data_IF_952839689940
#
_entry.id   IF_952839689940
#
_cell.length_a   1.000
_cell.length_b   1.000
_cell.length_c   1.000
_cell.angle_alpha   90.00
_cell.angle_beta   90.00
_cell.angle_gamma   90.00
#
_symmetry.space_group_name_H-M   'P 1'
#
loop_
_entity.id
_entity.type
_entity.pdbx_description
1 polymer ?
#
# COMPACT_ATOMS: atom_id res chain seq x y z
N UNK A 1 29.47 -17.87 11.84
CA UNK A 1 29.16 -16.25 12.15
C UNK A 1 27.42 -16.41 11.49
N UNK A 2 26.13 -16.04 11.99
CA UNK A 2 25.34 -16.19 11.92
C UNK A 2 25.33 -14.75 10.78
N UNK A 3 25.33 -15.36 9.18
CA UNK A 3 25.01 -14.25 7.67
C UNK A 3 24.13 -13.59 8.13
N UNK A 4 23.71 -11.80 8.49
CA UNK A 4 22.60 -11.45 8.27
C UNK A 4 22.37 -11.32 6.78
N UNK A 5 20.86 -11.87 6.61
CA UNK A 5 20.36 -11.77 5.03
C UNK A 5 19.49 -10.90 4.95
N UNK A 6 18.81 -10.53 3.61
CA UNK A 6 18.01 -9.41 3.31
C UNK A 6 16.87 -9.96 4.30
N UNK A 7 15.83 -11.15 4.63
CA UNK A 7 15.09 -11.76 4.80
C UNK A 7 15.07 -11.45 6.52
N UNK A 8 16.21 -11.23 7.23
CA UNK A 8 16.19 -11.58 8.88
C UNK A 8 16.15 -9.50 9.09
N UNK A 9 16.49 -8.93 8.17
CA UNK A 9 16.57 -7.87 8.08
C UNK A 9 15.20 -7.10 7.87
N UNK A 10 14.10 -7.72 6.76
CA UNK A 10 12.92 -7.40 6.43
C UNK A 10 12.12 -7.79 7.50
N UNK A 11 12.35 -8.72 8.51
CA UNK A 11 11.92 -9.45 9.32
C UNK A 11 11.37 -8.37 10.45
N UNK A 12 12.58 -8.04 11.09
CA UNK A 12 13.09 -7.07 12.13
C UNK A 12 12.64 -5.97 11.42
N UNK A 13 12.39 -5.27 10.57
CA UNK A 13 11.83 -3.89 10.15
C UNK A 13 10.46 -4.51 10.31
N UNK A 14 9.46 -5.13 9.96
CA UNK A 14 8.35 -5.76 10.12
C UNK A 14 7.53 -5.19 11.32
N UNK A 15 8.65 -6.57 12.32
CA UNK A 15 8.22 -6.47 13.79
C UNK A 15 8.38 -5.09 14.44
N UNK A 16 9.58 -4.13 13.87
CA UNK A 16 9.38 -2.50 14.75
C UNK A 16 8.73 -2.02 14.14
N UNK A 17 8.16 -1.61 13.16
CA UNK A 17 7.00 -1.15 12.54
C UNK A 17 5.52 -1.50 12.82
N UNK A 18 5.52 -3.12 13.37
CA UNK A 18 4.54 -3.44 13.99
C UNK A 18 4.36 -3.06 15.67
N UNK A 19 5.53 -2.69 16.37
CA UNK A 19 5.74 -2.39 17.21
C UNK A 19 5.34 -0.83 17.61
N UNK A 20 5.14 -0.15 16.74
CA UNK A 20 4.72 1.45 16.66
C UNK A 20 3.34 1.25 16.13
N UNK A 21 2.99 0.36 15.97
CA UNK A 21 0.93 0.48 15.67
C UNK A 21 0.80 -0.39 13.85
N UNK A 22 2.07 -0.18 13.24
CA UNK A 22 1.55 -0.55 11.98
C UNK A 22 0.66 -2.09 11.77
N UNK A 23 0.19 -2.27 11.00
CA UNK A 23 -0.18 -3.33 10.42
C UNK A 23 -0.12 -3.83 9.43
N UNK A 24 1.24 -5.18 9.35
CA UNK A 24 1.54 -5.76 8.61
C UNK A 24 0.80 -6.61 8.06
N UNK A 25 0.42 -6.51 6.58
CA UNK A 25 -0.35 -7.38 5.29
C UNK A 25 0.36 -7.98 4.46
N UNK A 26 0.59 -9.08 3.98
CA UNK A 26 1.92 -10.01 3.25
C UNK A 26 1.17 -9.42 2.00
N UNK A 27 1.90 -9.21 0.68
CA UNK A 27 1.75 -9.50 -0.25
C UNK A 27 1.51 -10.12 -1.16
N UNK A 28 1.20 -11.42 -0.75
CA UNK A 28 0.45 -12.79 -1.14
C UNK A 28 -1.12 -12.62 -0.57
N UNK A 29 -1.02 -12.00 0.46
CA UNK A 29 -2.64 -12.00 0.48
C UNK A 29 -3.41 -10.68 -0.22
N UNK A 30 -2.91 -10.08 -1.09
CA UNK A 30 -3.26 -8.97 -1.62
C UNK A 30 -2.94 -9.11 -2.87
N UNK A 31 -2.56 -10.05 -3.66
CA UNK A 31 -2.11 -10.70 -4.84
C UNK A 31 -3.42 -10.67 -5.73
N UNK A 32 -3.10 -10.16 -6.87
CA UNK A 32 -4.73 -10.79 -7.39
C UNK A 32 -5.58 -11.83 -7.85
N UNK A 33 -4.87 -13.03 -7.37
CA UNK A 33 -5.12 -14.05 -7.60
C UNK A 33 -5.54 -14.36 -5.79
N UNK A 34 -5.34 -13.72 -5.02
CA UNK A 34 -5.56 -13.98 -3.41
C UNK A 34 -7.23 -13.81 -3.13
N UNK A 35 -7.52 -14.38 -2.12
CA UNK A 35 -8.74 -14.57 -1.82
C UNK A 35 -9.51 -13.66 -1.88
N UNK A 36 -8.62 -11.86 -0.89
CA UNK A 36 -9.06 -10.70 -1.09
C UNK A 36 -8.02 -9.78 -1.56
N UNK A 37 -8.09 -9.69 -3.66
CA UNK A 37 -7.27 -9.26 -3.59
C UNK A 37 -7.53 -7.54 -3.81
N UNK A 38 -6.43 -6.68 -3.60
CA UNK A 38 -6.28 -5.28 -3.51
C UNK A 38 -5.51 -4.74 -4.78
N UNK A 39 -4.82 -6.06 -4.89
CA UNK A 39 -3.97 -5.47 -6.39
C UNK A 39 -4.97 -6.22 -7.50
N UNK A 40 -4.35 -5.27 -8.71
CA UNK A 40 -5.11 -6.00 -10.43
C UNK A 40 -4.61 -6.40 -11.17
N UNK A 41 -2.66 -6.48 -11.05
CA UNK A 41 -1.57 -6.82 -11.51
C UNK A 41 -0.79 -7.09 -9.83
N UNK A 42 0.78 -7.83 -10.18
CA UNK A 42 1.55 -8.07 -9.67
C UNK A 42 2.58 -6.96 -9.79
N UNK A 43 2.30 -5.47 -11.06
CA UNK A 43 3.28 -4.61 -11.27
C UNK A 43 2.43 -3.32 -10.62
N UNK A 44 1.36 -3.13 -9.92
CA UNK A 44 0.77 -2.29 -9.04
C UNK A 44 1.21 -1.86 -8.41
N UNK A 45 1.86 -0.71 -8.03
CA UNK A 45 2.46 0.16 -7.21
C UNK A 45 1.90 0.75 -6.39
N UNK A 46 0.45 1.11 -6.70
CA UNK A 46 -0.32 1.70 -6.40
C UNK A 46 -1.91 0.96 -5.63
N UNK A 47 -2.38 0.46 -4.45
CA UNK A 47 -3.18 -0.29 -4.07
C UNK A 47 -4.55 0.79 -3.64
N UNK A 48 -5.10 1.15 -5.18
CA UNK A 48 -6.25 2.04 -5.66
C UNK A 48 -7.84 2.40 -4.40
N UNK A 49 -7.85 1.37 -3.93
CA UNK A 49 -9.16 0.97 -3.13
C UNK A 49 -8.09 1.68 -1.73
N UNK A 50 -7.49 1.46 -0.89
CA UNK A 50 -6.80 2.37 -0.01
C UNK A 50 -6.27 3.36 0.11
N UNK A 51 -6.03 3.69 -1.21
CA UNK A 51 -5.67 5.28 -1.28
C UNK A 51 -6.63 5.97 -0.99
N UNK A 52 -7.53 5.98 -2.00
CA UNK A 52 -9.02 6.54 -2.48
C UNK A 52 -9.68 6.63 -0.79
N UNK A 53 -9.68 5.58 -0.39
CA UNK A 53 -10.37 5.89 1.14
C UNK A 53 -9.69 6.52 2.06
N UNK A 54 -8.04 6.71 1.95
CA UNK A 54 -6.93 7.41 3.08
C UNK A 54 -7.34 8.69 2.12
N UNK A 55 -7.07 9.01 0.78
CA UNK A 55 -7.11 10.74 0.30
C UNK A 55 -8.68 11.21 0.91
N UNK A 56 -9.64 10.12 1.17
CA UNK A 56 -10.78 11.12 0.75
C UNK A 56 -10.97 11.12 2.99
N UNK A 57 -11.01 10.03 3.88
CA UNK A 57 -10.61 10.26 4.96
C UNK A 57 -9.43 10.92 5.50
N UNK A 58 -8.31 12.27 4.96
CA UNK A 58 -7.58 12.71 5.13
C UNK A 58 -8.17 14.31 5.09
N UNK A 59 -8.70 14.35 3.88
CA UNK A 59 -9.23 15.65 2.82
C UNK A 59 -11.17 15.85 3.01
N UNK A 60 -11.91 15.61 4.24
CA UNK A 60 -13.36 15.31 4.21
C UNK A 60 -13.70 16.71 3.81
N UNK A 61 -13.11 17.91 4.34
CA UNK A 61 -13.55 19.54 3.57
C UNK A 61 -13.27 19.71 1.86
N UNK A 62 -12.60 18.63 1.24
CA UNK A 62 -12.25 18.77 -0.07
C UNK A 62 -13.34 18.41 -0.99
N UNK A 63 -13.93 19.11 -2.29
CA UNK A 63 -14.84 18.75 -3.01
C UNK A 63 -14.08 17.30 -3.01
N UNK A 64 -15.47 16.15 -3.51
CA UNK A 64 -15.01 14.80 -4.02
C UNK A 64 -14.31 15.07 -5.51
N UNK A 65 -14.57 15.78 -6.20
CA UNK A 65 -14.47 15.51 -7.82
C UNK A 65 -12.70 16.25 -7.72
N UNK A 66 -12.36 17.23 -7.01
CA UNK A 66 -11.02 17.39 -6.71
C UNK A 66 -9.85 16.27 -6.11
N UNK A 67 -10.89 15.52 -5.65
CA UNK A 67 -9.87 14.38 -4.71
C UNK A 67 -9.96 13.06 -5.52
N UNK A 68 -10.65 13.11 -6.59
CA UNK A 68 -10.57 12.05 -8.06
C UNK A 68 -9.64 12.74 -8.83
N UNK A 69 -9.56 14.11 -9.04
CA UNK A 69 -8.67 14.53 -10.11
C UNK A 69 -6.99 14.72 -9.64
N UNK A 70 -6.90 14.26 -7.99
CA UNK A 70 -5.48 14.07 -7.62
C UNK A 70 -5.45 13.16 -7.36
N UNK A 71 -5.88 12.18 -7.44
CA UNK A 71 -5.50 10.26 -7.25
C UNK A 71 -5.76 9.41 -8.64
N UNK A 72 -6.26 10.36 -9.75
CA UNK A 72 -5.84 10.20 -11.18
C UNK A 72 -4.34 10.52 -11.82
N UNK A 73 -4.23 11.75 -11.16
CA UNK A 73 -2.79 12.45 -11.06
C UNK A 73 -1.41 11.41 -10.32
N UNK A 74 -2.18 10.99 -9.34
CA UNK A 74 -0.69 10.13 -8.55
C UNK A 74 -0.82 8.93 -9.43
N UNK A 75 -2.26 8.07 -10.03
CA UNK A 75 -1.64 7.27 -11.02
C UNK A 75 -0.92 7.03 -12.20
N UNK A 76 -1.39 7.99 -12.87
CA UNK A 76 -0.22 8.43 -14.05
C UNK A 76 1.08 7.84 -13.81
N UNK A 77 1.92 9.31 -12.41
CA UNK A 77 3.04 9.13 -11.98
C UNK A 77 4.22 7.33 -11.72
N UNK A 78 2.71 7.09 -10.92
CA UNK A 78 3.62 5.39 -10.54
C UNK A 78 3.54 4.70 -11.81
N UNK A 79 2.82 4.52 -12.79
CA UNK A 79 3.19 3.81 -14.10
C UNK A 79 4.47 4.21 -15.19
N UNK A 80 4.84 5.76 -14.80
CA UNK A 80 5.66 6.14 -15.52
C UNK A 80 6.81 5.75 -14.87
#
# INVERSE_FOLDING_TARGET
MAKLCESAIEEMAIEELQSLGYTYISGVDLAPDALNPERSSYGDVLLMGRLQTAVHKLNPTIPADAIQSAVRKLSRIATS
#
